data_IF_469070272728
#
_entry.id   IF_469070272728
#
_cell.length_a   1.000
_cell.length_b   1.000
_cell.length_c   1.000
_cell.angle_alpha   90.00
_cell.angle_beta   90.00
_cell.angle_gamma   90.00
#
_symmetry.space_group_name_H-M   'P 1'
#
loop_
_entity.id
_entity.type
_entity.pdbx_description
1 polymer ?
#
# COMPACT_ATOMS: atom_id res chain seq x y z
N UNK A 1 -20.02 40.97 -20.03
CA UNK A 1 -21.37 41.45 -19.65
C UNK A 1 -21.26 42.39 -17.98
N UNK A 2 -22.49 42.73 -17.99
CA UNK A 2 -22.73 43.94 -17.17
C UNK A 2 -23.30 43.34 -15.80
N UNK A 3 -22.63 43.50 -14.88
CA UNK A 3 -22.69 42.42 -13.56
C UNK A 3 -24.44 43.50 -13.15
N UNK A 4 -25.58 42.36 -12.83
CA UNK A 4 -26.31 43.28 -12.33
C UNK A 4 -26.59 42.64 -10.92
N UNK A 5 -27.10 43.61 -10.03
CA UNK A 5 -27.08 43.64 -8.60
C UNK A 5 -25.80 43.33 -7.55
N UNK A 6 -26.37 43.15 -6.96
CA UNK A 6 -25.34 42.30 -6.22
C UNK A 6 -24.50 40.97 -6.11
N UNK A 7 -24.53 40.28 -6.99
CA UNK A 7 -23.85 39.12 -8.11
C UNK A 7 -22.67 38.80 -7.63
N UNK A 8 -22.18 37.45 -7.30
CA UNK A 8 -20.63 36.94 -7.07
C UNK A 8 -20.09 37.22 -8.41
N UNK A 9 -19.34 37.75 -7.83
CA UNK A 9 -17.95 38.17 -9.23
C UNK A 9 -17.56 36.90 -9.87
N UNK A 10 -17.99 36.74 -10.79
CA UNK A 10 -17.55 35.57 -11.68
C UNK A 10 -16.16 35.32 -12.25
N UNK A 11 -15.02 34.69 -11.97
CA UNK A 11 -13.63 34.30 -12.41
C UNK A 11 -13.86 32.79 -13.62
N UNK A 12 -14.32 33.33 -14.67
CA UNK A 12 -14.29 32.39 -15.98
C UNK A 12 -13.73 32.32 -16.79
N UNK A 13 -12.80 31.59 -16.43
CA UNK A 13 -11.74 31.23 -17.67
C UNK A 13 -11.88 30.56 -19.41
N UNK A 14 -13.28 31.42 -19.21
CA UNK A 14 -13.30 30.95 -21.18
C UNK A 14 -12.68 32.06 -22.46
N UNK A 15 -11.76 32.63 -22.08
CA UNK A 15 -10.69 33.91 -22.49
C UNK A 15 -10.14 33.51 -23.62
N UNK A 16 -9.79 31.87 -24.01
CA UNK A 16 -9.32 31.96 -25.17
C UNK A 16 -9.75 30.62 -25.99
N UNK A 17 -9.36 30.51 -26.93
CA UNK A 17 -10.15 29.50 -27.50
C UNK A 17 -10.16 28.49 -27.42
N UNK A 18 -11.21 28.01 -26.79
CA UNK A 18 -11.58 26.71 -25.75
C UNK A 18 -12.71 25.88 -26.65
N UNK A 19 -13.39 26.60 -27.27
CA UNK A 19 -14.45 25.93 -28.08
C UNK A 19 -13.60 24.85 -28.54
N UNK A 20 -12.38 25.02 -29.72
CA UNK A 20 -11.88 24.16 -30.23
C UNK A 20 -11.32 23.18 -29.93
N UNK A 21 -11.10 22.90 -28.10
CA UNK A 21 -10.54 22.06 -27.42
C UNK A 21 -11.48 21.41 -26.51
N UNK A 22 -12.72 21.14 -26.61
CA UNK A 22 -13.77 20.34 -26.05
C UNK A 22 -13.57 19.07 -26.08
N UNK A 23 -13.46 18.16 -25.01
CA UNK A 23 -13.34 17.06 -24.87
C UNK A 23 -14.60 16.17 -25.11
N UNK A 24 -15.57 15.77 -26.13
CA UNK A 24 -16.36 14.99 -25.48
C UNK A 24 -16.61 13.49 -24.94
N UNK A 25 -17.00 12.68 -24.28
CA UNK A 25 -17.24 11.79 -23.71
C UNK A 25 -18.25 10.15 -24.55
N UNK A 26 -18.76 10.83 -25.33
CA UNK A 26 -19.64 9.75 -26.49
C UNK A 26 -19.00 8.33 -26.54
N UNK A 27 -17.49 8.21 -26.47
CA UNK A 27 -17.20 7.38 -26.75
C UNK A 27 -16.75 6.16 -24.86
N UNK A 28 -17.02 6.90 -24.14
CA UNK A 28 -16.75 6.17 -22.77
C UNK A 28 -17.68 4.78 -23.15
N UNK A 29 -18.91 4.21 -23.61
CA UNK A 29 -19.05 2.94 -23.34
C UNK A 29 -18.37 2.36 -24.31
N UNK A 30 -17.95 2.96 -25.65
CA UNK A 30 -17.12 2.18 -26.22
C UNK A 30 -15.76 1.50 -25.40
N UNK A 31 -15.43 2.38 -25.22
CA UNK A 31 -13.59 2.10 -24.47
C UNK A 31 -14.25 1.14 -22.89
N UNK A 32 -15.18 1.61 -22.29
CA UNK A 32 -15.60 0.37 -21.76
C UNK A 32 -15.38 -0.97 -22.15
N UNK A 33 -16.13 -1.68 -23.04
CA UNK A 33 -16.19 -2.52 -23.94
C UNK A 33 -14.99 -3.11 -23.90
N UNK A 34 -14.25 -2.32 -24.50
CA UNK A 34 -12.76 -2.56 -25.60
C UNK A 34 -11.75 -2.75 -23.88
N UNK A 35 -11.62 -2.57 -23.26
CA UNK A 35 -11.31 -2.91 -22.23
C UNK A 35 -11.32 -4.18 -21.40
N UNK A 36 -12.94 -4.14 -21.74
CA UNK A 36 -13.24 -5.15 -21.01
C UNK A 36 -12.17 -6.78 -21.66
N UNK A 37 -13.09 -6.59 -23.14
CA UNK A 37 -12.24 -7.37 -24.01
C UNK A 37 -10.53 -7.84 -24.02
N UNK A 38 -9.76 -6.89 -24.00
CA UNK A 38 -8.42 -6.59 -23.70
C UNK A 38 -8.03 -7.28 -22.12
N UNK A 39 -8.87 -7.53 -21.13
CA UNK A 39 -8.69 -7.87 -19.98
C UNK A 39 -8.81 -9.18 -19.39
N UNK A 40 -9.99 -9.85 -20.89
CA UNK A 40 -10.02 -11.01 -20.85
C UNK A 40 -9.71 -11.78 -21.92
N UNK A 41 -8.97 -11.37 -22.96
CA UNK A 41 -7.56 -12.07 -23.85
C UNK A 41 -6.67 -12.20 -22.87
N UNK A 42 -6.20 -11.42 -22.09
CA UNK A 42 -5.44 -11.38 -21.14
C UNK A 42 -5.11 -11.88 -20.29
N UNK A 43 -6.71 -12.65 -19.39
CA UNK A 43 -6.78 -13.63 -18.48
C UNK A 43 -6.88 -14.57 -19.33
N UNK A 44 -7.26 -15.16 -20.73
CA UNK A 44 -7.20 -16.57 -21.10
C UNK A 44 -5.79 -16.65 -21.42
N UNK A 45 -4.55 -15.76 -22.25
CA UNK A 45 -3.64 -15.92 -22.63
C UNK A 45 -2.43 -16.21 -21.19
N UNK A 46 -2.83 -15.54 -20.01
CA UNK A 46 -2.19 -15.81 -19.13
C UNK A 46 -2.70 -17.00 -18.18
N UNK A 47 -3.66 -18.09 -18.18
CA UNK A 47 -4.03 -18.80 -17.57
C UNK A 47 -3.40 -20.04 -17.60
N UNK A 48 -2.58 -20.88 -16.81
CA UNK A 48 -3.82 -20.54 -15.12
C UNK A 48 -3.44 -19.72 -14.39
N UNK A 49 -2.30 -19.02 -14.53
CA UNK A 49 -1.89 -17.90 -14.03
C UNK A 49 -2.96 -16.85 -13.57
N UNK A 50 -3.22 -16.30 -12.05
CA UNK A 50 -3.55 -14.49 -12.18
C UNK A 50 -3.50 -13.82 -13.15
N UNK A 51 -3.84 -12.99 -13.28
CA UNK A 51 -3.75 -11.66 -14.29
C UNK A 51 -2.64 -10.79 -13.35
N UNK A 52 -3.07 -10.42 -12.13
CA UNK A 52 -1.89 -9.64 -11.92
C UNK A 52 -0.95 -9.72 -10.35
N UNK A 53 -0.11 -9.36 -10.16
CA UNK A 53 1.04 -10.16 -9.38
C UNK A 53 0.68 -9.71 -7.66
N UNK A 54 0.99 -10.42 -6.65
CA UNK A 54 1.30 -10.01 -5.64
C UNK A 54 2.04 -8.59 -5.34
N UNK A 55 1.10 -7.44 -4.42
CA UNK A 55 1.81 -6.20 -4.18
C UNK A 55 2.02 -6.89 -2.63
N UNK A 56 2.82 -5.87 -1.77
CA UNK A 56 2.98 -5.61 -0.55
C UNK A 56 1.67 -4.48 -0.03
N UNK A 57 1.58 -4.31 1.49
CA UNK A 57 0.91 -3.47 2.39
C UNK A 57 1.97 -2.74 2.24
N UNK A 58 1.42 -1.13 2.16
CA UNK A 58 2.28 -0.23 2.47
C UNK A 58 1.44 1.10 2.71
N UNK A 59 1.98 2.07 3.89
CA UNK A 59 0.99 3.16 4.58
C UNK A 59 1.42 4.24 3.38
N UNK A 60 0.34 5.21 3.74
CA UNK A 60 0.29 6.49 2.90
C UNK A 60 1.15 7.15 3.13
N UNK A 61 1.92 7.97 2.62
CA UNK A 61 2.95 9.06 3.01
C UNK A 61 3.08 9.88 3.90
N UNK A 62 1.68 10.88 3.61
CA UNK A 62 1.04 11.99 4.46
C UNK A 62 0.49 11.69 5.68
N UNK A 63 1.25 12.80 6.29
CA UNK A 63 0.20 13.13 7.94
C UNK A 63 -1.75 12.56 7.80
N UNK A 64 -2.10 13.05 6.38
CA UNK A 64 -3.17 12.92 6.59
C UNK A 64 -4.28 11.45 6.38
N UNK A 65 -3.21 10.65 5.35
CA UNK A 65 -3.52 9.68 4.82
C UNK A 65 -2.61 8.13 5.46
N UNK A 66 -1.77 8.57 6.82
CA UNK A 66 -1.16 7.44 7.39
C UNK A 66 -1.60 6.45 7.71
N UNK A 67 -2.87 6.83 8.31
CA UNK A 67 -3.78 5.79 8.68
C UNK A 67 -4.18 4.40 7.75
N UNK A 68 -4.07 4.84 6.77
CA UNK A 68 -4.45 3.72 5.40
C UNK A 68 -3.45 3.39 4.64
N UNK A 69 -3.54 2.23 4.59
CA UNK A 69 -2.78 0.79 3.91
C UNK A 69 -3.15 0.65 2.67
N UNK A 70 -2.46 0.75 1.27
CA UNK A 70 -2.50 0.58 -0.05
C UNK A 70 -1.85 -0.87 -0.26
N UNK A 71 -1.88 -1.34 -1.86
CA UNK A 71 -1.04 -1.93 -2.52
C UNK A 71 -0.07 -1.24 -2.79
N UNK A 72 1.55 -0.91 -2.80
CA UNK A 72 2.42 -1.29 -2.81
C UNK A 72 2.91 -1.15 -4.53
N UNK A 73 4.32 -0.91 -4.69
CA UNK A 73 4.86 -1.17 -6.42
C UNK A 73 5.01 -2.23 -5.64
N UNK A 74 6.30 -3.03 -5.08
CA UNK A 74 6.73 -4.18 -4.99
C UNK A 74 7.42 -4.24 -3.57
N UNK A 75 7.65 -5.75 -3.45
CA UNK A 75 8.43 -6.15 -2.16
C UNK A 75 9.79 -5.74 -2.61
N UNK A 76 10.43 -4.98 -0.86
CA UNK A 76 11.58 -4.68 -0.83
C UNK A 76 12.29 -6.38 -0.84
N UNK A 77 13.53 -5.94 -1.02
CA UNK A 77 14.92 -6.90 -0.89
C UNK A 77 14.79 -7.87 0.48
N UNK A 78 14.89 -7.11 1.29
CA UNK A 78 14.84 -7.56 2.62
C UNK A 78 13.71 -8.36 3.44
N UNK A 79 12.31 -7.91 2.78
CA UNK A 79 11.23 -9.13 2.59
C UNK A 79 11.53 -9.63 2.04
N UNK A 80 11.66 -9.80 0.94
CA UNK A 80 12.18 -11.55 0.44
C UNK A 80 13.39 -12.66 0.73
N UNK A 81 14.14 -11.71 1.39
CA UNK A 81 14.69 -12.54 2.56
C UNK A 81 14.66 -12.88 3.50
N UNK A 82 14.18 -12.50 3.77
CA UNK A 82 13.30 -13.30 5.38
C UNK A 82 12.38 -14.12 4.89
N UNK A 83 11.29 -13.43 3.63
CA UNK A 83 10.47 -14.80 3.42
C UNK A 83 11.10 -16.07 2.96
N UNK A 84 12.51 -15.74 2.89
CA UNK A 84 13.30 -16.80 2.36
C UNK A 84 12.78 -17.27 0.86
N UNK A 85 12.53 -16.12 -0.17
CA UNK A 85 12.21 -16.09 -1.87
C UNK A 85 13.44 -15.19 -2.20
N UNK A 86 14.16 -16.16 -3.03
CA UNK A 86 15.49 -15.49 -4.05
C UNK A 86 14.72 -14.50 -4.88
N UNK A 87 15.09 -13.17 -4.69
CA UNK A 87 15.16 -11.90 -5.86
C UNK A 87 14.60 -12.36 -7.01
N UNK A 88 15.68 -13.12 -8.46
CA UNK A 88 15.25 -13.30 -9.25
C UNK A 88 14.03 -14.62 -9.30
N UNK A 89 13.75 -15.57 -8.65
CA UNK A 89 12.35 -16.48 -8.33
C UNK A 89 11.24 -15.49 -8.09
N UNK A 90 11.04 -14.67 -7.18
CA UNK A 90 10.01 -13.61 -6.88
C UNK A 90 9.00 -13.14 -7.83
N UNK A 91 10.21 -12.79 -9.26
CA UNK A 91 9.02 -12.30 -10.58
C UNK A 91 8.52 -13.31 -11.65
N UNK A 92 9.10 -14.66 -11.18
CA UNK A 92 8.76 -15.87 -12.27
C UNK A 92 7.29 -16.10 -11.73
N UNK A 93 7.40 -16.07 -10.18
CA UNK A 93 6.45 -17.08 -9.37
C UNK A 93 4.99 -15.61 -8.92
N UNK A 94 5.37 -14.56 -9.65
CA UNK A 94 3.89 -13.78 -9.38
C UNK A 94 3.84 -12.76 -8.47
N UNK A 95 5.54 -12.64 -8.07
CA UNK A 95 6.00 -11.34 -6.48
C UNK A 95 6.12 -10.05 -7.75
N UNK A 96 5.51 -9.18 -6.83
CA UNK A 96 6.52 -8.02 -7.50
C UNK A 96 7.59 -7.33 -6.82
N UNK A 97 8.83 -7.12 -7.27
CA UNK A 97 9.74 -6.63 -6.35
C UNK A 97 10.23 -5.04 -7.48
N UNK A 98 10.17 -4.25 -5.68
CA UNK A 98 10.80 -3.48 -5.99
C UNK A 98 11.93 -2.81 -4.87
N UNK A 99 13.41 -2.63 -5.61
CA UNK A 99 14.32 -2.38 -5.50
C UNK A 99 14.76 -1.58 -4.70
N UNK A 100 13.79 -0.61 -4.61
CA UNK A 100 13.95 1.09 -4.52
C UNK A 100 13.48 1.23 -3.13
N UNK A 101 12.79 0.34 -2.60
CA UNK A 101 11.80 0.66 -1.54
C UNK A 101 12.93 0.40 -0.29
N UNK A 102 12.77 1.19 0.89
CA UNK A 102 13.60 0.83 2.06
C UNK A 102 12.71 0.18 3.53
N UNK A 103 12.82 -0.25 4.20
CA UNK A 103 11.64 -0.77 5.26
C UNK A 103 12.54 0.13 6.35
N UNK A 104 11.80 1.11 6.87
CA UNK A 104 11.80 1.87 8.26
C UNK A 104 11.55 1.44 9.43
N UNK A 105 10.22 0.18 9.61
CA UNK A 105 9.67 0.20 10.22
C UNK A 105 9.88 -1.54 10.34
N UNK A 106 9.75 -1.99 11.79
CA UNK A 106 9.96 -3.40 11.77
C UNK A 106 8.37 -4.44 11.77
N UNK A 107 7.43 -3.49 12.23
CA UNK A 107 5.78 -4.23 11.74
C UNK A 107 5.47 -4.01 10.36
N UNK A 108 6.52 -2.96 9.49
CA UNK A 108 5.75 -3.09 8.17
C UNK A 108 6.00 -4.29 7.60
N UNK A 109 7.56 -5.00 7.97
CA UNK A 109 8.42 -5.71 7.37
C UNK A 109 8.05 -6.95 8.04
N UNK A 110 7.41 -7.35 8.70
CA UNK A 110 7.03 -8.66 9.49
C UNK A 110 5.38 -8.35 9.01
N UNK A 111 4.49 -7.57 8.73
CA UNK A 111 3.46 -8.44 7.97
C UNK A 111 3.55 -8.65 6.32
N UNK A 112 4.74 -7.88 5.90
CA UNK A 112 4.84 -7.85 4.00
C UNK A 112 5.33 -9.75 4.33
N UNK A 113 6.18 -9.63 5.33
CA UNK A 113 6.83 -11.41 5.58
C UNK A 113 5.98 -12.53 5.49
N UNK A 114 4.85 -11.98 6.60
CA UNK A 114 3.85 -12.96 7.08
C UNK A 114 2.88 -12.83 5.20
N UNK A 115 2.55 -12.08 4.60
CA UNK A 115 1.88 -11.73 3.49
C UNK A 115 2.62 -12.24 2.50
N UNK A 116 3.89 -12.56 2.38
CA UNK A 116 4.74 -12.92 1.30
C UNK A 116 4.54 -15.21 1.55
N UNK A 117 4.53 -15.36 3.06
CA UNK A 117 4.02 -16.66 3.45
C UNK A 117 3.05 -17.39 3.11
N UNK A 118 1.92 -16.55 3.45
CA UNK A 118 0.67 -16.50 3.11
C UNK A 118 0.42 -17.01 1.09
N UNK A 119 0.90 -16.47 0.80
CA UNK A 119 1.08 -16.65 -1.20
C UNK A 119 1.59 -17.64 -1.28
N UNK A 120 2.36 -17.81 0.00
CA UNK A 120 3.57 -19.27 -0.77
C UNK A 120 2.60 -20.31 -0.39
N UNK A 121 1.91 -20.45 0.54
CA UNK A 121 1.48 -21.34 0.74
C UNK A 121 -0.09 -21.59 -0.09
N UNK A 122 -0.20 -20.92 -0.19
CA UNK A 122 -1.62 -20.54 -1.51
C UNK A 122 -1.01 -21.03 -2.80
N UNK A 123 0.02 -20.82 -3.36
CA UNK A 123 0.65 -20.82 -4.36
C UNK A 123 0.93 -22.32 -5.01
N UNK A 124 0.15 -22.58 -6.04
CA UNK A 124 0.25 -23.98 -6.18
C UNK A 124 1.49 -23.73 -7.95
N UNK A 125 2.32 -24.16 -7.98
CA UNK A 125 3.66 -23.67 -8.73
C UNK A 125 3.36 -25.25 -9.57
N UNK A 126 3.40 -25.25 -10.84
CA UNK A 126 3.63 -26.36 -12.04
C UNK A 126 4.63 -27.09 -12.58
N UNK A 127 5.33 -27.83 -12.61
CA UNK A 127 6.50 -28.09 -13.11
C UNK A 127 6.70 -27.59 -14.51
N UNK A 128 8.16 -27.48 -15.36
CA UNK A 128 7.76 -26.92 -16.38
C UNK A 128 7.73 -28.23 -17.72
N UNK A 129 8.11 -29.11 -17.09
CA UNK A 129 7.68 -30.17 -18.07
C UNK A 129 6.74 -31.22 -17.14
N UNK A 130 5.32 -31.59 -18.29
CA UNK A 130 4.24 -32.38 -17.69
C UNK A 130 5.24 -33.89 -17.12
N UNK A 131 4.42 -33.80 -15.85
CA UNK A 131 5.16 -35.43 -15.26
C UNK A 131 6.69 -35.08 -14.53
N UNK A 132 6.99 -34.27 -15.00
CA UNK A 132 8.36 -33.87 -14.02
C UNK A 132 8.90 -33.01 -13.23
N UNK A 133 8.39 -33.33 -12.09
CA UNK A 133 7.92 -32.67 -10.72
C UNK A 133 9.72 -32.90 -10.11
N UNK A 134 10.05 -31.26 -9.48
CA UNK A 134 10.99 -30.59 -8.84
C UNK A 134 10.81 -30.56 -7.56
N UNK A 135 12.18 -29.81 -6.89
CA UNK A 135 11.74 -29.70 -5.34
C UNK A 135 10.64 -28.43 -4.93
N UNK A 136 10.75 -27.27 -6.29
CA UNK A 136 9.93 -26.31 -5.75
C UNK A 136 8.40 -26.25 -6.84
N UNK A 137 8.34 -27.30 -7.42
CA UNK A 137 6.81 -27.43 -7.66
C UNK A 137 5.91 -28.27 -6.82
N UNK A 138 4.58 -28.00 -6.92
CA UNK A 138 3.89 -28.72 -6.13
C UNK A 138 3.62 -30.08 -6.77
N UNK A 139 2.67 -30.54 -5.44
CA UNK A 139 2.30 -32.37 -5.79
C UNK A 139 1.41 -32.54 -6.92
N UNK A 140 1.85 -33.82 -7.53
CA UNK A 140 1.31 -33.86 -8.52
C UNK A 140 0.24 -33.87 -8.32
N UNK A 141 -0.63 -34.53 -7.38
CA UNK A 141 -2.69 -34.07 -6.94
C UNK A 141 -2.87 -32.79 -6.88
N UNK A 142 -2.25 -31.74 -6.44
CA UNK A 142 -2.70 -30.55 -6.15
C UNK A 142 -2.08 -29.81 -7.68
N UNK A 143 -1.44 -30.59 -8.68
CA UNK A 143 -1.39 -29.86 -9.73
C UNK A 143 -2.60 -30.36 -11.12
N UNK A 144 -2.71 -31.71 -10.74
CA UNK A 144 -4.09 -32.31 -11.65
C UNK A 144 -5.36 -31.66 -11.59
N UNK A 145 -5.51 -31.78 -9.90
CA UNK A 145 -7.07 -31.01 -9.58
C UNK A 145 -6.92 -29.86 -10.14
N UNK A 146 -5.54 -28.85 -10.12
CA UNK A 146 -6.07 -27.55 -10.97
C UNK A 146 -6.23 -27.67 -12.25
N UNK A 147 -5.63 -28.24 -12.80
CA UNK A 147 -5.53 -29.08 -14.36
C UNK A 147 -6.88 -28.96 -14.84
N UNK A 148 -7.48 -30.20 -14.05
CA UNK A 148 -9.08 -30.78 -14.43
C UNK A 148 -9.93 -29.45 -14.06
N UNK A 149 -9.91 -28.64 -13.20
CA UNK A 149 -10.80 -27.77 -12.55
C UNK A 149 -10.61 -26.16 -13.59
N UNK A 150 -9.53 -26.21 -14.23
CA UNK A 150 -9.26 -24.79 -15.20
C UNK A 150 -9.58 -25.68 -16.71
N UNK A 151 -9.54 -27.17 -16.99
CA UNK A 151 -10.29 -27.61 -18.35
C UNK A 151 -12.00 -27.74 -18.23
N UNK A 152 -12.37 -27.76 -16.95
CA UNK A 152 -13.79 -27.96 -16.78
C UNK A 152 -14.19 -26.44 -17.30
N UNK A 153 -13.54 -25.96 -16.82
CA UNK A 153 -13.81 -23.95 -17.01
C UNK A 153 -14.47 -23.62 -15.44
N UNK A 154 -14.13 -24.51 -14.64
CA UNK A 154 -14.66 -23.86 -12.96
C UNK A 154 -13.61 -23.64 -12.53
N UNK A 155 -13.71 -22.36 -12.53
CA UNK A 155 -12.87 -21.38 -12.18
C UNK A 155 -12.76 -20.65 -10.30
N UNK A 156 -13.77 -21.80 -9.74
CA UNK A 156 -14.39 -22.15 -8.25
C UNK A 156 -13.45 -22.74 -7.58
N UNK A 157 -12.68 -22.27 -6.84
CA UNK A 157 -11.35 -22.53 -5.76
C UNK A 157 -10.54 -21.90 -5.96
N UNK A 158 -10.23 -21.40 -7.75
CA UNK A 158 -8.80 -20.77 -8.01
C UNK A 158 -8.64 -19.12 -8.35
N UNK A 159 -8.34 -18.75 -7.79
CA UNK A 159 -7.92 -17.09 -8.07
C UNK A 159 -7.80 -16.31 -9.24
N UNK A 160 -8.94 -15.59 -9.40
CA UNK A 160 -8.63 -15.39 -11.12
C UNK A 160 -7.64 -14.03 -10.96
N UNK A 161 -7.57 -13.27 -9.62
CA UNK A 161 -7.40 -12.49 -9.34
C UNK A 161 -6.39 -12.34 -7.61
N UNK A 162 -4.98 -11.83 -7.91
CA UNK A 162 -4.34 -12.36 -6.41
C UNK A 162 -4.84 -10.83 -5.66
N UNK A 163 -5.32 -9.72 -5.96
CA UNK A 163 -5.57 -8.85 -5.17
C UNK A 163 -7.12 -9.29 -4.29
N UNK A 164 -7.96 -9.69 -5.49
CA UNK A 164 -9.37 -10.58 -4.60
C UNK A 164 -9.13 -12.14 -3.90
N UNK A 165 -7.99 -12.67 -3.60
CA UNK A 165 -7.99 -13.84 -3.23
C UNK A 165 -7.05 -13.33 -1.73
N UNK A 166 -5.94 -12.28 -1.67
CA UNK A 166 -5.47 -12.08 -0.79
C UNK A 166 -5.79 -10.27 -0.75
N UNK A 167 -6.96 -9.63 -0.19
CA UNK A 167 -7.10 -7.84 -0.70
C UNK A 167 -6.47 -7.47 0.63
N UNK A 168 -5.77 -6.33 0.39
CA UNK A 168 -5.50 -5.25 1.11
C UNK A 168 -6.34 -4.75 1.87
N UNK A 169 -6.94 -4.93 3.49
CA UNK A 169 -7.76 -3.82 4.16
C UNK A 169 -7.45 -3.01 4.73
N UNK A 170 -8.25 -2.52 5.16
CA UNK A 170 -7.90 -1.14 6.17
C UNK A 170 -8.99 -1.43 6.94
N UNK A 171 -8.04 -1.29 8.54
CA UNK A 171 -8.84 -1.40 9.69
C UNK A 171 -10.63 -0.63 9.77
N UNK A 172 -11.28 -1.60 9.75
CA UNK A 172 -13.00 -0.85 10.12
C UNK A 172 -12.87 -0.18 11.39
N UNK A 173 -13.89 0.71 11.21
CA UNK A 173 -14.49 1.36 12.49
C UNK A 173 -14.59 0.95 14.17
N UNK A 174 -15.53 -0.18 13.76
CA UNK A 174 -15.44 -1.07 14.54
C UNK A 174 -14.50 -1.87 14.90
N UNK A 175 -13.28 -2.08 14.34
CA UNK A 175 -12.10 -2.50 15.03
C UNK A 175 -11.39 -1.24 15.27
N UNK A 176 -11.57 -0.54 15.05
CA UNK A 176 -10.48 0.88 15.04
C UNK A 176 -10.98 1.61 16.60
N UNK A 177 -12.45 1.49 16.59
CA UNK A 177 -13.54 1.90 18.15
C UNK A 177 -12.99 0.93 19.23
N UNK A 178 -12.83 0.96 20.18
CA UNK A 178 -12.33 0.23 21.68
C UNK A 178 -12.73 0.94 22.19
N UNK A 179 -14.28 0.02 23.48
CA UNK A 179 -14.98 0.32 24.32
C UNK A 179 -13.74 0.35 25.93
N UNK A 180 -13.37 1.74 26.87
CA UNK A 180 -12.67 1.71 27.72
C UNK A 180 -13.32 2.66 28.77
N UNK A 181 -13.29 2.01 30.14
CA UNK A 181 -13.68 2.77 31.05
C UNK A 181 -12.97 4.30 30.92
N UNK A 182 -13.56 5.18 31.76
CA UNK A 182 -12.89 6.45 32.14
C UNK A 182 -11.64 6.26 33.02
N UNK A 183 -12.13 5.74 34.11
CA UNK A 183 -10.72 5.18 35.20
C UNK A 183 -9.45 4.42 34.98
N UNK A 184 -9.74 3.97 33.95
CA UNK A 184 -8.93 2.77 33.00
C UNK A 184 -7.69 4.07 32.31
N UNK A 185 -8.29 5.60 31.67
CA UNK A 185 -7.56 6.21 30.86
C UNK A 185 -5.98 6.18 31.45
N UNK A 186 -4.97 6.71 30.68
CA UNK A 186 -3.63 6.80 31.28
C UNK A 186 -3.48 8.15 31.96
N UNK A 187 -3.05 7.72 32.96
CA UNK A 187 -3.15 9.33 33.66
C UNK A 187 -2.32 10.31 33.50
N UNK A 188 -1.53 10.28 32.18
CA UNK A 188 -1.01 10.79 31.04
C UNK A 188 -1.86 12.01 30.50
N UNK A 189 -3.12 12.03 30.30
CA UNK A 189 -4.22 12.35 29.42
C UNK A 189 -4.65 13.31 30.00
N UNK A 190 -4.96 13.38 31.81
CA UNK A 190 -5.57 15.00 32.44
C UNK A 190 -5.55 15.65 32.05
N UNK A 191 -3.84 16.48 31.34
CA UNK A 191 -3.67 17.71 30.74
C UNK A 191 -3.42 17.45 29.23
N UNK A 192 -4.31 16.75 28.75
CA UNK A 192 -3.75 16.72 27.53
C UNK A 192 -3.82 18.46 26.30
N UNK A 193 -4.39 19.39 26.64
CA UNK A 193 -4.02 20.86 25.97
C UNK A 193 -2.58 20.93 26.64
N UNK A 194 -2.28 21.23 27.96
CA UNK A 194 -1.23 21.76 28.49
C UNK A 194 0.20 21.26 27.53
N UNK A 195 0.14 19.96 28.00
CA UNK A 195 1.14 19.38 26.87
C UNK A 195 1.36 19.33 25.86
N UNK A 196 0.54 19.81 24.89
CA UNK A 196 0.60 19.94 23.29
C UNK A 196 1.16 20.97 23.12
N UNK A 197 0.85 22.17 24.49
CA UNK A 197 1.39 23.62 24.31
C UNK A 197 2.46 23.51 24.76
N UNK A 198 3.32 22.71 25.78
CA UNK A 198 4.43 22.58 26.15
C UNK A 198 5.12 22.21 25.51
N UNK A 199 4.72 20.64 24.28
CA UNK A 199 5.70 20.22 23.61
C UNK A 199 5.83 21.01 22.15
N UNK A 200 4.92 22.16 21.79
CA UNK A 200 5.10 23.09 20.66
C UNK A 200 6.02 24.46 21.03
N UNK A 201 5.88 24.30 22.62
CA UNK A 201 6.68 25.45 22.90
C UNK A 201 8.58 24.55 23.05
N UNK A 202 8.96 23.36 23.46
CA UNK A 202 9.92 23.11 23.88
C UNK A 202 10.41 22.76 21.91
N UNK A 203 9.50 22.38 21.27
CA UNK A 203 9.96 21.82 19.46
C UNK A 203 10.38 23.49 18.92
N UNK A 204 9.73 24.64 19.35
CA UNK A 204 10.08 26.14 19.13
C UNK A 204 11.03 26.68 19.36
N UNK A 205 11.56 26.45 20.90
CA UNK A 205 12.55 27.01 21.25
C UNK A 205 13.67 26.21 22.06
N UNK A 206 13.90 24.53 21.58
CA UNK A 206 15.06 24.27 21.67
C UNK A 206 16.36 24.72 21.62
N UNK A 207 16.35 25.43 20.16
CA UNK A 207 18.02 26.22 20.20
C UNK A 207 17.92 26.86 20.51
N UNK A 208 17.34 27.88 20.20
CA UNK A 208 17.20 29.23 22.11
C UNK A 208 17.95 28.31 23.35
N UNK A 209 17.21 27.43 23.71
CA UNK A 209 17.48 27.19 25.08
C UNK A 209 18.63 26.16 24.95
N UNK A 210 19.15 25.50 24.03
CA UNK A 210 20.76 24.82 23.68
C UNK A 210 21.65 26.18 24.05
N UNK A 211 21.20 27.10 23.27
CA UNK A 211 22.53 28.32 22.94
C UNK A 211 22.31 28.63 24.36
N UNK A 212 21.38 28.96 25.11
CA UNK A 212 21.80 29.52 26.33
C UNK A 212 22.51 28.37 27.09
N UNK A 213 21.78 27.76 27.39
CA UNK A 213 22.67 26.33 28.04
C UNK A 213 24.20 26.46 27.98
N UNK A 214 24.74 26.61 26.83
CA UNK A 214 25.93 26.55 26.14
C UNK A 214 26.42 27.21 26.48
N UNK A 215 25.83 29.21 26.54
CA UNK A 215 26.40 30.29 26.74
C UNK A 215 26.75 30.49 28.50
N UNK A 216 25.79 29.59 29.08
CA UNK A 216 25.62 29.66 30.57
C UNK A 216 27.28 28.75 31.24
N UNK A 217 27.00 27.55 30.15
CA UNK A 217 28.24 26.49 30.79
C UNK A 217 29.92 27.51 30.15
N UNK A 218 29.69 28.36 29.57
CA UNK A 218 30.38 28.83 28.80
C UNK A 218 31.41 29.93 30.18
N UNK A 219 30.36 30.72 30.74
CA UNK A 219 30.94 31.65 31.68
C UNK A 219 30.93 31.08 32.75
N UNK A 220 30.30 29.62 33.31
CA UNK A 220 31.07 29.05 34.68
C UNK A 220 31.95 28.43 34.19
N UNK A 221 32.82 28.43 33.11
CA UNK A 221 33.69 27.59 32.76
C UNK A 221 34.64 28.63 32.93
N UNK A 222 35.09 29.53 31.94
CA UNK A 222 35.35 31.18 32.51
C UNK A 222 35.38 31.16 33.75
N UNK A 223 34.48 31.63 34.54
CA UNK A 223 34.31 32.16 36.22
C UNK A 223 35.54 31.10 36.84
N UNK A 224 35.79 29.95 36.67
CA UNK A 224 36.46 28.56 37.36
C UNK A 224 37.78 28.59 36.90
N UNK A 225 38.40 29.69 35.83
CA UNK A 225 39.59 29.78 35.61
C UNK A 225 39.92 31.38 36.50
#
# INVERSE_FOLDING_TARGET
>A
MAIKHNNQILNQHFHKDWQRRVRVHFDQPGRKHRRREARLAKAAAVAPRPVDQLRPVVRCPTVKYNRRVRAGRGFTLAELKEAGIPKKLARTVGIAVDHRRVNYSKESLVANVARLQDYKARLILFPRKSGQFKKLDSSAEEVNAAKAAFAEGKTEGFATRVGGALPIKNATLEEAVTEVKRDDLPKGEEAAYRRLREARSEARYKGIREKRAKAKAEEESAAKK
#
